data_IF_292766249473
#
_entry.id   IF_292766249473
#
_cell.length_a   1.000
_cell.length_b   1.000
_cell.length_c   1.000
_cell.angle_alpha   90.00
_cell.angle_beta   90.00
_cell.angle_gamma   90.00
#
_symmetry.space_group_name_H-M   'P 1'
#
loop_
_entity.id
_entity.type
_entity.pdbx_description
1 polymer ?
#
# COMPACT_ATOMS: atom_id res chain seq x y z
N UNK A 1 24.82 -41.67 30.12
CA UNK A 1 25.24 -42.58 29.17
C UNK A 1 23.85 -42.83 28.69
N UNK A 2 23.45 -41.92 28.16
CA UNK A 2 22.39 -41.91 26.93
C UNK A 2 22.10 -40.71 26.20
N UNK A 3 22.48 -41.18 24.36
CA UNK A 3 22.39 -39.52 23.64
C UNK A 3 20.70 -39.82 23.48
N UNK A 4 20.16 -38.69 23.18
CA UNK A 4 18.85 -38.33 22.79
C UNK A 4 19.37 -37.82 21.37
N UNK A 5 19.53 -38.49 20.61
CA UNK A 5 18.84 -38.05 18.80
C UNK A 5 17.66 -37.09 18.68
N UNK A 6 17.99 -35.54 18.26
CA UNK A 6 17.27 -34.81 18.21
C UNK A 6 17.14 -35.22 16.53
N UNK A 7 15.89 -35.81 16.04
CA UNK A 7 15.62 -35.65 14.63
C UNK A 7 15.27 -34.46 14.35
N UNK A 8 15.60 -33.63 13.51
CA UNK A 8 15.13 -32.77 12.49
C UNK A 8 14.14 -32.83 11.56
N UNK A 9 12.75 -32.54 11.63
CA UNK A 9 11.73 -32.76 10.85
C UNK A 9 11.85 -31.95 9.65
N UNK A 10 12.71 -31.39 8.54
CA UNK A 10 12.89 -30.85 7.10
C UNK A 10 11.10 -31.77 6.51
N UNK A 11 9.89 -30.47 6.85
CA UNK A 11 9.27 -31.12 5.62
C UNK A 11 8.96 -30.57 5.05
N UNK A 12 9.69 -30.93 3.94
CA UNK A 12 10.11 -30.93 2.10
C UNK A 12 8.64 -30.45 1.99
N UNK A 13 8.16 -29.03 1.35
CA UNK A 13 6.58 -29.13 0.61
C UNK A 13 7.38 -28.68 -0.78
N UNK A 14 6.29 -30.01 -1.82
CA UNK A 14 6.94 -30.32 -3.18
C UNK A 14 6.52 -28.48 -3.84
N UNK A 15 7.61 -28.57 -4.78
CA UNK A 15 8.09 -27.21 -5.85
C UNK A 15 7.04 -27.10 -6.92
N UNK A 16 6.22 -28.20 -7.05
CA UNK A 16 5.06 -27.67 -7.85
C UNK A 16 4.01 -26.64 -7.87
N UNK A 17 3.56 -26.43 -6.47
CA UNK A 17 2.21 -25.41 -6.12
C UNK A 17 2.96 -23.55 -6.44
N UNK A 18 3.77 -23.37 -7.16
CA UNK A 18 4.68 -22.11 -7.46
C UNK A 18 4.26 -21.24 -9.01
N UNK A 19 3.85 -22.36 -10.09
CA UNK A 19 3.44 -21.80 -10.94
C UNK A 19 1.89 -21.99 -11.77
N UNK A 20 1.36 -22.80 -10.68
CA UNK A 20 0.09 -22.73 -10.94
C UNK A 20 -0.88 -21.33 -9.94
N UNK A 21 -0.35 -20.84 -9.31
CA UNK A 21 -0.72 -19.47 -8.70
C UNK A 21 -0.79 -18.45 -9.49
N UNK A 22 0.97 -18.15 -9.85
CA UNK A 22 1.10 -17.48 -10.95
C UNK A 22 0.44 -17.44 -12.42
N UNK A 23 0.05 -18.54 -13.21
CA UNK A 23 -0.75 -18.52 -14.22
C UNK A 23 -2.20 -18.09 -14.22
N UNK A 24 -2.70 -18.44 -13.27
CA UNK A 24 -3.54 -18.20 -12.47
C UNK A 24 -4.81 -16.77 -12.85
N UNK A 25 -3.35 -15.93 -12.37
CA UNK A 25 -3.42 -14.96 -11.85
C UNK A 25 -3.55 -13.64 -13.15
N UNK A 26 -2.51 -13.99 -14.03
CA UNK A 26 -1.55 -13.72 -15.16
C UNK A 26 -2.96 -13.78 -16.00
N UNK A 27 -3.50 -15.08 -15.94
CA UNK A 27 -5.30 -15.01 -16.92
C UNK A 27 -6.31 -14.61 -16.85
N UNK A 28 -6.77 -14.08 -15.19
CA UNK A 28 -7.67 -13.25 -14.63
C UNK A 28 -7.32 -11.65 -15.33
N UNK A 29 -6.13 -11.12 -14.75
CA UNK A 29 -5.90 -9.78 -15.50
C UNK A 29 -6.01 -9.73 -17.08
N UNK A 30 -5.47 -10.85 -17.73
CA UNK A 30 -5.65 -10.22 -18.81
C UNK A 30 -6.73 -10.58 -19.57
N UNK A 31 -8.14 -11.34 -19.09
CA UNK A 31 -9.60 -11.39 -19.42
C UNK A 31 -9.88 -10.40 -19.14
N UNK A 32 -9.46 -9.19 -18.25
CA UNK A 32 -10.34 -8.21 -18.11
C UNK A 32 -9.45 -6.94 -19.20
N UNK A 33 -8.60 -7.08 -19.29
CA UNK A 33 -7.93 -6.18 -20.70
C UNK A 33 -8.21 -7.02 -21.83
N UNK A 34 -9.16 -6.74 -21.95
CA UNK A 34 -9.79 -7.50 -23.40
C UNK A 34 -8.56 -6.97 -24.40
N UNK A 35 -8.44 -8.52 -24.70
CA UNK A 35 -7.87 -8.83 -26.23
C UNK A 35 -6.89 -8.53 -27.14
N UNK A 36 -6.18 -6.89 -26.55
CA UNK A 36 -5.43 -6.21 -27.06
C UNK A 36 -3.83 -5.64 -26.85
N UNK A 37 -3.38 -6.35 -25.84
CA UNK A 37 -2.22 -6.77 -25.17
C UNK A 37 -1.03 -7.64 -25.74
N UNK A 38 -1.82 -7.90 -26.95
CA UNK A 38 -0.97 -8.66 -28.21
C UNK A 38 0.35 -7.79 -28.54
N UNK A 39 1.92 -7.96 -27.50
CA UNK A 39 3.15 -7.82 -27.72
C UNK A 39 3.78 -6.49 -28.32
N UNK A 40 3.15 -5.71 -27.90
CA UNK A 40 3.71 -4.21 -27.89
C UNK A 40 3.78 -3.82 -26.87
N UNK A 41 4.66 -3.49 -26.14
CA UNK A 41 5.63 -3.29 -24.89
C UNK A 41 4.60 -1.91 -24.31
N UNK A 42 4.16 -1.77 -23.19
CA UNK A 42 2.91 -0.39 -23.01
C UNK A 42 4.16 0.51 -23.12
N UNK A 43 3.81 2.18 -22.69
CA UNK A 43 4.59 3.15 -23.25
C UNK A 43 5.14 3.49 -22.32
N UNK A 44 5.02 2.48 -20.80
CA UNK A 44 6.04 2.90 -19.85
C UNK A 44 7.31 1.39 -19.44
N UNK A 45 8.51 1.50 -19.31
CA UNK A 45 9.16 0.86 -19.10
C UNK A 45 9.61 1.07 -17.88
N UNK A 46 9.59 1.84 -16.81
CA UNK A 46 10.22 1.75 -15.57
C UNK A 46 8.48 2.31 -14.69
N UNK A 47 8.77 1.58 -13.51
CA UNK A 47 7.89 2.28 -12.32
C UNK A 47 8.38 2.50 -10.77
N UNK A 48 8.30 3.45 -10.32
CA UNK A 48 8.84 3.72 -8.98
C UNK A 48 7.53 4.31 -7.82
N UNK A 49 8.07 3.44 -6.59
CA UNK A 49 7.35 3.63 -5.34
C UNK A 49 7.83 4.54 -4.57
N UNK A 50 7.28 5.59 -4.49
CA UNK A 50 7.55 6.65 -3.23
C UNK A 50 6.22 6.44 -2.19
N UNK A 51 6.37 5.95 -0.82
CA UNK A 51 5.29 5.94 -0.06
C UNK A 51 5.50 4.48 1.25
N UNK A 52 4.12 4.23 1.76
CA UNK A 52 3.92 3.60 3.39
C UNK A 52 3.48 2.17 2.69
N UNK A 53 2.80 1.46 4.26
CA UNK A 53 2.22 0.37 3.93
C UNK A 53 1.42 -0.11 2.43
N UNK A 54 0.67 0.88 2.00
CA UNK A 54 0.20 0.34 1.08
C UNK A 54 0.86 0.14 -0.61
N UNK A 55 2.15 0.39 -0.65
CA UNK A 55 2.84 0.40 -1.76
C UNK A 55 4.04 -0.32 -1.39
N UNK A 56 4.52 -0.86 0.28
CA UNK A 56 5.47 -1.85 0.28
C UNK A 56 5.99 -3.02 0.11
N UNK A 57 6.62 -3.42 -0.87
CA UNK A 57 7.00 -4.78 -1.20
C UNK A 57 7.67 -5.64 -0.35
N UNK A 58 8.17 -5.08 0.56
CA UNK A 58 8.96 -5.54 1.22
C UNK A 58 10.67 -5.07 1.73
N UNK A 59 10.37 -3.71 1.51
CA UNK A 59 11.75 -2.66 2.21
C UNK A 59 11.82 -2.48 3.66
N UNK A 60 11.13 -3.26 4.44
CA UNK A 60 11.35 -2.96 6.08
C UNK A 60 12.41 -4.37 5.94
N UNK A 61 12.96 -4.00 7.10
CA UNK A 61 14.44 -5.30 7.73
C UNK A 61 13.22 -6.02 8.86
N UNK A 62 13.32 -7.33 7.93
CA UNK A 62 12.45 -8.19 8.98
C UNK A 62 13.47 -8.74 9.92
N UNK A 63 14.84 -8.29 10.43
CA UNK A 63 15.43 -8.44 11.38
C UNK A 63 15.38 -7.10 12.35
N UNK A 64 14.71 -6.08 12.27
CA UNK A 64 14.74 -4.99 13.09
C UNK A 64 13.14 -5.67 13.86
N UNK A 65 13.85 -5.62 15.47
CA UNK A 65 12.49 -6.02 16.56
C UNK A 65 12.81 -4.90 17.42
N UNK A 66 13.29 -3.57 16.83
CA UNK A 66 12.70 -2.49 17.36
C UNK A 66 11.66 -1.94 17.60
N UNK A 67 10.71 -1.86 19.23
CA UNK A 67 9.92 -1.04 19.64
C UNK A 67 9.95 0.32 19.37
N UNK A 68 9.16 1.15 18.57
CA UNK A 68 9.10 2.44 18.22
C UNK A 68 8.02 3.07 18.90
N UNK A 69 7.18 2.63 18.88
CA UNK A 69 5.47 3.11 19.58
C UNK A 69 5.52 2.60 21.62
N UNK A 70 4.87 3.92 22.05
CA UNK A 70 4.64 3.57 23.26
C UNK A 70 4.08 2.40 23.78
N UNK A 71 3.47 2.06 22.72
CA UNK A 71 2.09 1.07 23.08
C UNK A 71 2.31 -0.53 22.44
N UNK A 72 3.40 -0.69 22.66
CA UNK A 72 3.68 -2.08 22.46
C UNK A 72 3.41 -2.55 20.98
N UNK A 73 3.08 -2.26 20.04
CA UNK A 73 3.30 -2.04 18.53
C UNK A 73 4.75 -2.91 18.28
N UNK A 74 4.09 -4.07 17.85
CA UNK A 74 5.86 -4.53 17.20
C UNK A 74 5.69 -4.14 15.99
N UNK A 75 6.73 -4.13 15.72
CA UNK A 75 7.41 -3.79 14.00
C UNK A 75 8.01 -4.57 13.39
N UNK A 76 7.42 -4.89 11.91
CA UNK A 76 7.67 -6.05 11.47
C UNK A 76 6.91 -7.17 11.20
N UNK A 77 5.94 -6.96 12.00
CA UNK A 77 4.56 -8.03 11.59
C UNK A 77 4.26 -8.40 10.25
N UNK A 78 4.54 -7.62 9.44
CA UNK A 78 4.29 -7.82 7.86
C UNK A 78 4.96 -9.25 7.15
N UNK A 79 6.64 -9.53 8.21
CA UNK A 79 7.59 -10.79 8.08
C UNK A 79 7.03 -11.95 8.79
N UNK A 80 5.78 -11.85 9.51
CA UNK A 80 5.33 -13.16 10.29
C UNK A 80 3.73 -13.66 9.77
N UNK A 81 3.56 -14.79 9.87
CA UNK A 81 2.19 -15.73 9.88
C UNK A 81 1.42 -14.54 10.43
N UNK A 82 0.06 -15.09 10.07
CA UNK A 82 -0.63 -14.84 9.12
C UNK A 82 -0.35 -14.05 7.74
N UNK A 83 0.44 -12.77 7.72
CA UNK A 83 0.76 -12.05 6.52
C UNK A 83 1.33 -12.83 5.43
N UNK A 84 0.52 -12.40 4.58
CA UNK A 84 1.52 -13.44 2.71
C UNK A 84 0.72 -14.68 2.91
N UNK A 85 -0.86 -14.86 3.94
CA UNK A 85 -1.51 -16.13 3.59
C UNK A 85 -2.01 -16.46 2.66
N UNK A 86 -2.02 -15.40 1.38
CA UNK A 86 -2.56 -15.80 0.04
C UNK A 86 -1.35 -15.93 -1.43
N UNK A 87 -0.08 -15.81 -0.62
CA UNK A 87 1.29 -16.28 -1.18
C UNK A 87 1.66 -16.86 -0.68
N UNK A 88 1.39 -17.79 0.62
CA UNK A 88 2.07 -19.21 1.14
C UNK A 88 3.48 -18.70 1.79
N UNK A 89 3.54 -17.19 2.16
CA UNK A 89 4.64 -16.75 3.13
C UNK A 89 4.38 -15.42 3.26
N UNK A 90 4.91 -14.70 4.24
CA UNK A 90 4.89 -13.58 4.67
C UNK A 90 6.50 -12.68 3.83
N UNK A 91 5.87 -12.17 3.32
CA UNK A 91 7.04 -11.32 2.61
C UNK A 91 7.59 -9.55 2.51
N UNK A 92 6.64 -9.16 3.76
CA UNK A 92 6.62 -7.85 4.02
C UNK A 92 5.77 -7.17 3.46
N UNK A 93 4.26 -7.76 2.78
CA UNK A 93 3.72 -6.70 2.55
C UNK A 93 2.61 -6.99 4.15
N UNK A 94 1.78 -5.74 3.84
CA UNK A 94 0.54 -5.67 5.17
C UNK A 94 -0.68 -6.04 4.68
N UNK A 95 -0.71 -7.51 3.73
CA UNK A 95 -2.03 -7.76 3.41
C UNK A 95 -1.70 -9.60 3.99
N UNK A 96 -2.91 -9.97 3.36
CA UNK A 96 -2.43 -11.47 3.41
C UNK A 96 -2.19 -12.04 1.86
N UNK A 97 -1.79 -10.90 0.82
CA UNK A 97 -1.25 -11.33 -0.07
C UNK A 97 -1.03 -9.74 -0.70
N UNK A 98 -0.91 -9.67 -2.10
CA UNK A 98 -0.18 -8.50 -3.29
C UNK A 98 -1.29 -6.91 -2.31
N UNK A 99 -0.22 -5.62 -2.49
CA UNK A 99 -0.57 -4.40 -2.22
C UNK A 99 -0.75 -3.79 -3.69
N UNK A 100 -1.42 -1.89 -3.61
CA UNK A 100 -1.80 -1.62 -4.80
C UNK A 100 -0.49 -1.57 -5.46
N UNK A 101 0.96 -1.65 -5.30
CA UNK A 101 2.08 -0.96 -6.05
C UNK A 101 2.00 -2.59 -7.20
N UNK A 102 1.65 -3.53 -6.54
CA UNK A 102 1.92 -4.85 -7.58
C UNK A 102 0.80 -5.50 -8.50
N UNK A 103 -0.20 -4.89 -8.01
CA UNK A 103 -1.56 -4.45 -9.56
C UNK A 103 -0.60 -3.58 -10.29
N UNK A 104 -0.59 -2.22 -9.60
CA UNK A 104 0.14 -1.58 -10.60
C UNK A 104 1.44 -1.73 -11.87
N UNK A 105 2.44 -2.34 -11.05
CA UNK A 105 3.40 -3.07 -11.62
C UNK A 105 2.51 -4.51 -12.54
N UNK A 106 1.76 -5.25 -11.97
CA UNK A 106 1.06 -6.38 -12.90
C UNK A 106 0.28 -5.80 -14.06
N UNK A 107 -0.31 -4.37 -14.33
CA UNK A 107 -1.26 -3.66 -15.44
C UNK A 107 0.13 -2.84 -16.26
N UNK A 108 1.12 -3.03 -15.86
CA UNK A 108 2.46 -2.23 -16.84
C UNK A 108 3.41 -3.76 -17.51
N UNK A 109 2.94 -4.87 -16.89
CA UNK A 109 4.11 -5.81 -17.37
C UNK A 109 5.24 -5.87 -16.78
N UNK A 110 5.61 -5.12 -15.66
CA UNK A 110 7.08 -4.80 -15.19
C UNK A 110 7.33 -5.51 -13.82
N UNK A 111 7.94 -5.37 -13.41
CA UNK A 111 8.73 -6.29 -11.84
C UNK A 111 9.56 -5.40 -11.02
N UNK A 112 9.28 -4.34 -10.67
CA UNK A 112 10.47 -3.34 -9.86
C UNK A 112 10.80 -4.24 -8.91
N UNK A 113 12.21 -3.84 -8.60
CA UNK A 113 12.58 -4.88 -7.47
C UNK A 113 12.39 -3.54 -6.01
N UNK A 114 12.15 -4.29 -4.57
CA UNK A 114 11.98 -3.63 -3.60
C UNK A 114 13.56 -2.94 -3.20
N UNK A 115 13.49 -1.60 -2.82
CA UNK A 115 14.83 -1.04 -2.55
C UNK A 115 15.79 -1.84 -1.38
N UNK A 116 15.21 -1.98 -0.53
CA UNK A 116 15.98 -2.90 0.48
C UNK A 116 16.86 -4.12 -0.53
N UNK A 117 16.52 -4.92 -1.34
CA UNK A 117 16.52 -5.56 -2.13
C UNK A 117 17.93 -5.62 -2.96
N UNK A 118 17.21 -4.34 -3.68
CA UNK A 118 18.33 -3.70 -4.98
C UNK A 118 19.73 -3.05 -4.31
N UNK A 119 19.43 -2.92 -3.13
CA UNK A 119 20.43 -1.92 -1.95
C UNK A 119 21.76 -2.91 -1.35
N UNK A 120 20.85 -4.22 -1.06
CA UNK A 120 21.71 -5.42 -0.50
C UNK A 120 22.91 -5.67 -1.46
N UNK A 121 22.59 -6.04 -2.86
CA UNK A 121 23.19 -6.62 -3.95
C UNK A 121 23.14 -5.92 -5.68
N UNK A 122 23.50 -4.72 -5.30
CA UNK A 122 23.14 -3.82 -6.71
C UNK A 122 23.87 -4.22 -7.85
N UNK A 123 24.95 -5.08 -8.19
CA UNK A 123 25.54 -5.77 -8.88
C UNK A 123 24.97 -6.99 -9.53
N UNK A 124 23.81 -7.65 -8.90
CA UNK A 124 23.16 -9.09 -8.78
C UNK A 124 21.48 -8.64 -9.01
N UNK A 125 20.98 -7.64 -8.57
CA UNK A 125 19.88 -6.65 -8.41
C UNK A 125 19.21 -5.97 -9.55
N UNK A 126 19.14 -6.50 -10.87
CA UNK A 126 19.06 -5.31 -12.08
C UNK A 126 17.53 -4.83 -11.90
N UNK A 127 17.73 -3.22 -11.44
CA UNK A 127 16.31 -2.48 -11.45
C UNK A 127 15.76 -1.90 -12.66
N UNK A 128 15.92 -3.23 -13.77
CA UNK A 128 15.39 -2.72 -14.99
C UNK A 128 14.57 -2.06 -14.98
N UNK A 129 13.16 -2.76 -14.45
CA UNK A 129 11.83 -1.89 -14.53
C UNK A 129 11.57 -1.01 -13.71
N UNK A 130 12.66 -0.84 -12.32
CA UNK A 130 12.71 -0.08 -11.55
C UNK A 130 12.80 -0.24 -10.61
N UNK A 131 11.83 0.78 -9.27
CA UNK A 131 12.16 0.48 -7.59
C UNK A 131 11.55 0.92 -6.86
N UNK A 132 11.05 0.04 -5.88
CA UNK A 132 10.21 0.60 -4.95
C UNK A 132 10.50 0.98 -3.92
N UNK A 133 10.50 2.28 -3.42
CA UNK A 133 10.96 2.49 -2.50
C UNK A 133 9.89 2.54 -1.19
N UNK A 134 8.92 2.76 -1.37
CA UNK A 134 7.79 2.61 -0.03
C UNK A 134 7.97 1.29 0.88
N UNK A 135 7.65 2.30 2.11
CA UNK A 135 8.62 1.62 3.30
C UNK A 135 7.22 1.52 4.69
N UNK A 136 6.80 0.39 4.76
CA UNK A 136 5.38 0.38 5.93
C UNK A 136 5.76 1.14 6.72
N UNK A 137 4.68 2.46 7.48
CA UNK A 137 4.90 3.32 8.79
C UNK A 137 5.30 4.61 8.40
N UNK A 138 6.25 4.63 6.65
CA UNK A 138 6.52 5.90 6.07
C UNK A 138 5.39 7.03 6.37
N UNK A 139 5.97 8.31 6.71
CA UNK A 139 4.86 9.05 6.28
C UNK A 139 6.20 10.43 5.66
N UNK A 140 5.51 11.96 5.69
CA UNK A 140 6.06 12.79 5.17
C UNK A 140 7.32 13.52 6.90
N UNK A 141 7.09 13.23 7.32
CA UNK A 141 7.67 13.39 9.03
C UNK A 141 8.13 12.33 9.97
N UNK A 142 6.96 10.96 9.86
CA UNK A 142 7.23 10.34 10.58
C UNK A 142 7.99 9.32 9.50
N UNK A 143 8.21 8.18 10.57
CA UNK A 143 9.05 6.88 9.89
C UNK A 143 8.89 5.31 10.35
N UNK A 144 8.03 6.06 11.81
CA UNK A 144 8.58 5.10 13.01
C UNK A 144 9.93 4.21 12.76
N UNK A 145 11.11 4.71 12.75
CA UNK A 145 12.06 4.65 12.77
C UNK A 145 12.92 3.70 11.68
N UNK A 146 12.38 4.01 10.58
CA UNK A 146 12.53 3.27 9.28
C UNK A 146 13.08 4.54 8.58
N UNK A 147 12.40 5.22 7.29
CA UNK A 147 12.08 6.05 6.52
C UNK A 147 11.45 7.00 6.33
N UNK A 148 11.68 8.35 6.01
CA UNK A 148 10.28 8.96 4.99
C UNK A 148 10.39 9.20 3.79
N UNK A 149 9.35 9.78 3.69
CA UNK A 149 9.14 9.64 2.07
C UNK A 149 10.18 10.82 1.59
N UNK A 150 10.67 11.65 1.93
CA UNK A 150 11.81 12.48 1.65
C UNK A 150 13.09 11.79 1.98
N UNK A 151 13.14 10.76 1.93
CA UNK A 151 14.86 9.93 1.94
C UNK A 151 14.61 9.14 1.35
N UNK A 152 13.31 8.35 0.96
CA UNK A 152 13.09 7.81 0.22
C UNK A 152 13.61 8.09 -1.39
N UNK A 153 13.37 9.55 -1.61
CA UNK A 153 13.30 10.71 -2.67
C UNK A 153 14.69 10.90 -2.83
N UNK A 154 15.75 10.76 -1.89
CA UNK A 154 17.25 10.93 -1.71
C UNK A 154 17.85 9.48 -2.15
N UNK A 155 16.98 8.13 -1.90
CA UNK A 155 17.11 6.96 -2.36
C UNK A 155 17.37 6.99 -3.86
N UNK A 156 16.01 7.10 -4.37
CA UNK A 156 15.50 7.17 -5.26
C UNK A 156 16.76 8.04 -6.67
N UNK A 157 16.91 9.00 -6.10
CA UNK A 157 18.55 10.08 -6.39
C UNK A 157 19.44 9.25 -6.59
N UNK A 158 19.86 8.64 -5.84
CA UNK A 158 20.95 7.69 -6.06
C UNK A 158 20.82 6.35 -6.74
N UNK A 159 19.71 5.54 -7.12
CA UNK A 159 19.26 4.77 -8.13
C UNK A 159 19.31 5.53 -9.63
N UNK A 160 18.92 7.05 -9.32
CA UNK A 160 19.00 7.47 -11.06
C UNK A 160 20.13 8.03 -11.36
N UNK A 161 21.00 8.31 -10.32
CA UNK A 161 22.81 8.44 -10.83
C UNK A 161 23.34 7.58 -11.07
N UNK A 162 22.93 6.43 -10.92
CA UNK A 162 23.79 5.13 -11.27
C UNK A 162 23.23 4.21 -12.39
N UNK A 163 21.74 4.58 -12.78
CA UNK A 163 21.22 3.49 -13.91
C UNK A 163 20.67 4.76 -14.85
N UNK A 164 20.98 4.68 -16.26
CA UNK A 164 20.57 4.99 -17.03
C UNK A 164 18.74 4.52 -17.38
N UNK A 165 18.12 5.70 -16.39
CA UNK A 165 16.45 5.33 -17.20
C UNK A 165 16.13 6.50 -18.06
N UNK A 166 14.81 6.33 -18.96
CA UNK A 166 14.06 7.52 -19.54
C UNK A 166 13.29 7.63 -18.51
N UNK A 167 12.95 8.93 -18.17
CA UNK A 167 12.27 9.06 -16.97
C UNK A 167 11.04 9.75 -18.05
N UNK A 168 10.62 10.38 -19.16
CA UNK A 168 9.67 10.15 -20.32
C UNK A 168 8.99 9.18 -20.03
N UNK A 169 9.24 7.56 -20.11
CA UNK A 169 8.09 6.63 -20.04
C UNK A 169 8.84 5.92 -18.69
N UNK A 170 9.09 6.91 -17.64
CA UNK A 170 8.91 6.32 -16.26
C UNK A 170 7.32 6.50 -15.53
N UNK A 171 6.64 6.00 -14.86
CA UNK A 171 5.92 6.52 -13.66
C UNK A 171 6.08 6.12 -12.20
N UNK A 172 5.97 7.54 -11.25
CA UNK A 172 6.36 7.27 -10.11
C UNK A 172 4.98 7.66 -9.08
N UNK A 173 4.81 6.65 -8.68
CA UNK A 173 4.12 6.80 -7.64
C UNK A 173 3.93 7.30 -6.18
N UNK A 174 3.34 7.95 -5.82
CA UNK A 174 3.54 8.96 -4.35
C UNK A 174 2.40 8.17 -3.93
N UNK A 175 2.47 7.44 -2.52
CA UNK A 175 1.64 7.48 -1.96
C UNK A 175 1.34 7.30 -0.40
N UNK A 176 0.78 8.57 0.83
CA UNK A 176 1.05 8.45 2.06
C UNK A 176 -0.31 8.53 2.60
N UNK A 177 -0.76 7.32 3.91
CA UNK A 177 -1.89 6.83 3.94
C UNK A 177 -1.57 7.23 5.41
N UNK A 178 -1.60 8.37 5.86
CA UNK A 178 -2.18 8.55 7.42
C UNK A 178 -1.06 8.22 8.59
N UNK A 179 0.03 7.94 8.25
CA UNK A 179 1.10 7.64 9.52
C UNK A 179 1.53 8.80 10.11
N UNK A 180 1.70 10.06 9.59
CA UNK A 180 1.92 11.41 10.17
C UNK A 180 0.64 11.81 11.14
N UNK A 181 -0.89 11.76 10.52
CA UNK A 181 -1.69 11.82 11.25
C UNK A 181 -2.10 11.03 12.69
N UNK A 182 -1.54 9.59 12.47
CA UNK A 182 -1.47 8.79 13.72
C UNK A 182 -0.12 8.78 14.62
N UNK A 183 0.97 9.16 14.14
CA UNK A 183 2.13 9.53 15.40
C UNK A 183 1.43 10.93 15.69
N UNK A 184 1.15 11.90 15.08
CA UNK A 184 0.60 13.16 16.17
C UNK A 184 -0.61 12.65 17.17
N UNK A 185 -1.27 11.48 16.59
CA UNK A 185 -2.12 11.36 17.81
C UNK A 185 -1.86 10.57 18.87
N UNK A 186 -0.82 9.83 18.85
CA UNK A 186 0.24 9.40 19.52
C UNK A 186 1.01 10.07 20.67
N UNK A 187 1.80 11.10 20.19
CA UNK A 187 2.45 12.03 21.01
C UNK A 187 1.66 12.82 21.87
N UNK A 188 0.32 13.50 21.21
CA UNK A 188 -0.11 14.36 21.76
C UNK A 188 -1.16 13.99 22.56
N UNK A 189 -1.15 12.46 22.68
CA UNK A 189 -2.05 11.62 23.90
C UNK A 189 -3.65 11.44 23.06
N UNK A 190 -4.73 12.16 24.21
CA UNK A 190 -6.29 11.96 23.55
C UNK A 190 -6.34 12.74 22.55
N UNK A 191 -7.00 12.57 21.54
CA UNK A 191 -7.87 13.05 20.17
C UNK A 191 -7.40 14.36 19.94
N UNK A 192 -6.77 15.05 19.56
CA UNK A 192 -7.01 16.55 19.52
C UNK A 192 -6.96 16.94 18.27
N UNK A 193 -7.97 17.06 17.85
CA UNK A 193 -9.29 16.96 16.33
C UNK A 193 -8.38 18.59 16.11
N UNK A 194 -8.35 19.76 16.85
CA UNK A 194 -8.06 21.54 16.53
C UNK A 194 -6.86 20.95 16.17
N UNK A 195 -6.07 20.39 16.50
CA UNK A 195 -4.29 19.90 16.79
C UNK A 195 -4.08 19.04 15.49
N UNK A 196 -4.96 18.23 14.66
CA UNK A 196 -5.06 17.66 13.51
C UNK A 196 -5.53 18.39 12.33
N UNK A 197 -6.53 19.12 12.64
CA UNK A 197 -6.55 20.05 10.99
C UNK A 197 -5.71 21.40 11.23
N UNK A 198 -4.72 21.23 12.49
CA UNK A 198 -3.82 22.47 12.23
C UNK A 198 -2.62 21.87 11.61
N UNK A 199 -2.30 20.56 11.46
CA UNK A 199 -1.41 19.94 11.05
C UNK A 199 -1.44 19.73 9.89
N UNK A 200 -2.62 19.31 8.83
CA UNK A 200 -3.30 19.11 7.67
C UNK A 200 -2.26 19.53 6.90
N UNK A 201 -2.28 21.04 6.80
CA UNK A 201 -1.36 22.19 5.90
C UNK A 201 -0.04 21.68 5.95
N UNK A 202 0.43 21.61 7.17
CA UNK A 202 2.11 20.81 7.51
C UNK A 202 2.27 19.42 6.51
N UNK A 203 1.25 18.51 6.59
CA UNK A 203 1.97 17.64 5.81
C UNK A 203 1.49 17.46 4.41
N UNK A 204 0.36 17.97 3.65
CA UNK A 204 0.09 18.69 2.35
C UNK A 204 1.18 19.01 2.06
N UNK A 205 1.39 20.25 2.82
CA UNK A 205 2.65 20.98 2.51
C UNK A 205 4.07 20.36 1.82
N UNK A 206 4.65 19.41 2.87
CA UNK A 206 5.61 18.44 2.15
C UNK A 206 5.15 17.54 1.30
N UNK A 207 4.24 17.04 1.11
CA UNK A 207 3.99 16.04 0.31
C UNK A 207 4.17 16.83 -0.91
N UNK A 208 3.71 17.71 -1.21
CA UNK A 208 3.85 19.08 -2.35
C UNK A 208 5.34 19.50 -2.40
N UNK A 209 5.94 19.83 -1.56
CA UNK A 209 7.42 19.74 -1.85
C UNK A 209 8.23 18.80 -2.37
N UNK A 210 7.90 17.41 -2.24
CA UNK A 210 8.16 15.92 -2.68
C UNK A 210 7.76 15.71 -4.24
N UNK A 211 6.52 15.77 -4.02
CA UNK A 211 6.31 16.03 -5.73
C UNK A 211 7.34 16.75 -6.55
N UNK A 212 7.23 18.27 -5.67
CA UNK A 212 8.28 19.30 -6.66
C UNK A 212 9.59 18.55 -6.79
N UNK A 213 10.32 17.89 -5.74
CA UNK A 213 11.66 17.00 -6.15
C UNK A 213 11.56 16.05 -7.07
N UNK A 214 10.37 15.75 -7.39
CA UNK A 214 10.34 14.35 -8.51
C UNK A 214 10.01 15.18 -9.87
N UNK A 215 9.93 16.18 -9.86
CA UNK A 215 9.36 16.81 -11.11
C UNK A 215 10.77 16.93 -11.57
N UNK A 216 11.11 17.74 -10.45
CA UNK A 216 12.62 18.96 -10.66
C UNK A 216 13.86 17.25 -11.22
N UNK A 217 13.52 16.56 -10.41
CA UNK A 217 13.99 14.92 -10.98
C UNK A 217 14.19 14.70 -12.55
N UNK A 218 12.58 14.80 -13.23
CA UNK A 218 12.91 14.72 -14.57
C UNK A 218 11.72 13.58 -15.05
N UNK A 219 10.67 13.66 -13.93
CA UNK A 219 9.61 12.43 -14.00
C UNK A 219 8.48 13.41 -14.41
N UNK A 220 8.12 13.01 -15.54
CA UNK A 220 7.16 13.87 -16.40
C UNK A 220 5.51 13.12 -16.27
N UNK A 221 5.66 11.96 -15.49
CA UNK A 221 4.34 10.88 -14.98
C UNK A 221 4.57 10.72 -14.03
N UNK A 222 3.70 11.73 -12.82
CA UNK A 222 3.53 11.16 -11.44
C UNK A 222 2.02 10.57 -11.29
N UNK A 223 1.69 9.62 -10.24
CA UNK A 223 0.20 9.13 -9.49
C UNK A 223 0.72 9.69 -8.21
N UNK A 224 -0.58 10.77 -7.65
CA UNK A 224 -0.20 10.91 -6.01
C UNK A 224 -1.95 10.73 -5.68
N UNK A 225 -1.44 9.83 -4.56
CA UNK A 225 -2.88 8.87 -3.99
C UNK A 225 -3.57 10.32 -3.25
N UNK A 226 -4.87 10.29 -2.94
CA UNK A 226 -5.25 11.07 -1.75
C UNK A 226 -5.70 10.09 -0.79
N UNK A 227 -5.70 10.38 0.77
CA UNK A 227 -6.26 9.36 1.77
C UNK A 227 -7.31 8.64 1.68
N UNK A 228 -7.19 7.22 2.29
CA UNK A 228 -8.37 6.53 1.96
C UNK A 228 -9.29 7.46 3.28
N UNK A 229 -10.41 6.79 3.38
CA UNK A 229 -11.42 7.10 4.55
C UNK A 229 -10.82 6.51 6.06
N UNK A 230 -9.89 6.77 6.41
CA UNK A 230 -9.39 6.58 7.30
C UNK A 230 -10.37 6.18 8.55
N UNK A 231 -10.96 6.95 8.71
CA UNK A 231 -12.00 6.77 10.33
C UNK A 231 -13.45 5.46 9.69
N UNK A 232 -13.17 4.51 8.43
CA UNK A 232 -13.45 3.38 8.22
C UNK A 232 -12.63 2.02 8.45
N UNK A 233 -11.63 2.49 8.74
CA UNK A 233 -10.62 1.56 8.84
C UNK A 233 -10.96 0.51 10.25
N UNK A 234 -10.46 -0.79 10.62
CA UNK A 234 -10.88 -1.37 11.43
C UNK A 234 -10.54 -1.08 13.11
N UNK A 235 -9.30 -0.05 13.04
CA UNK A 235 -9.12 0.21 14.18
C UNK A 235 -9.82 1.47 14.78
N UNK A 236 -10.90 2.28 13.98
CA UNK A 236 -11.81 2.98 14.16
C UNK A 236 -13.30 2.62 14.52
N UNK A 237 -13.57 1.32 13.87
CA UNK A 237 -14.60 0.84 14.02
C UNK A 237 -15.23 -0.21 14.46
N UNK A 238 -13.64 -0.60 15.63
CA UNK A 238 -13.72 -1.86 16.18
C UNK A 238 -14.87 -1.59 17.43
N UNK A 239 -15.04 -0.41 18.11
CA UNK A 239 -15.22 -0.30 18.89
C UNK A 239 -17.19 -0.29 18.99
N UNK A 240 -17.57 0.26 17.70
CA UNK A 240 -18.81 -0.28 17.15
C UNK A 240 -19.21 -1.74 16.67
N UNK A 241 -18.31 -2.43 16.90
CA UNK A 241 -18.65 -3.48 16.24
C UNK A 241 -18.58 -3.44 14.42
N UNK A 242 -18.01 -2.66 14.16
CA UNK A 242 -17.07 -2.41 12.65
C UNK A 242 -18.51 -2.19 11.69
N UNK A 243 -19.69 -1.41 12.32
CA UNK A 243 -20.86 -0.86 11.25
C UNK A 243 -20.68 0.00 11.24
N UNK A 244 -19.99 1.17 11.00
CA UNK A 244 -20.11 2.77 11.11
C UNK A 244 -18.27 3.38 10.98
N UNK A 245 -18.36 4.22 10.32
CA UNK A 245 -16.68 4.90 10.33
C UNK A 245 -17.22 6.33 10.98
N UNK A 246 -16.04 6.57 11.71
CA UNK A 246 -15.80 7.42 12.53
C UNK A 246 -15.74 8.84 11.51
N UNK A 247 -17.12 9.42 11.57
CA UNK A 247 -16.90 10.69 10.43
C UNK A 247 -16.27 11.93 10.88
N UNK A 248 -16.43 12.07 12.37
CA UNK A 248 -14.78 12.82 12.66
C UNK A 248 -13.87 13.16 11.63
N UNK A 249 -12.99 11.93 12.21
CA UNK A 249 -12.05 11.49 11.23
C UNK A 249 -12.37 11.49 10.00
N UNK A 250 -12.86 11.39 9.01
CA UNK A 250 -13.04 11.49 8.10
C UNK A 250 -13.43 13.05 7.56
N UNK A 251 -13.58 13.79 8.37
CA UNK A 251 -13.81 15.24 8.06
C UNK A 251 -12.63 15.58 8.27
N UNK A 252 -11.61 15.47 8.87
CA UNK A 252 -10.09 16.55 8.29
C UNK A 252 -9.41 15.43 7.15
N UNK A 253 -10.14 14.06 6.96
CA UNK A 253 -9.44 13.17 5.76
C UNK A 253 -9.76 14.25 4.92
N UNK A 254 -11.24 14.74 4.32
CA UNK A 254 -11.78 15.20 3.37
C UNK A 254 -10.70 16.86 3.31
N UNK A 255 -10.28 17.36 4.43
CA UNK A 255 -10.02 18.51 4.22
C UNK A 255 -8.60 18.26 3.88
N UNK A 256 -7.52 17.31 4.30
CA UNK A 256 -6.47 16.95 3.61
C UNK A 256 -6.48 16.75 2.12
N UNK A 257 -7.62 15.73 1.75
CA UNK A 257 -7.26 15.60 0.04
C UNK A 257 -7.88 16.88 -0.93
N UNK A 258 -8.64 18.20 -0.06
CA UNK A 258 -8.93 18.66 -0.84
C UNK A 258 -8.02 19.81 -1.22
N UNK A 259 -7.03 20.31 0.03
CA UNK A 259 -5.79 20.71 0.31
C UNK A 259 -4.52 20.39 -1.25
N UNK A 260 -4.11 18.92 -0.98
CA UNK A 260 -3.51 18.07 -1.86
C UNK A 260 -4.17 18.50 -3.61
N UNK A 261 -5.19 18.10 -3.39
CA UNK A 261 -5.23 18.50 -5.24
C UNK A 261 -5.31 19.68 -5.57
N UNK A 262 -5.41 21.00 -4.82
CA UNK A 262 -5.85 21.85 -4.82
C UNK A 262 -4.32 22.86 -4.78
N UNK A 263 -2.89 22.35 -4.10
CA UNK A 263 -2.08 22.86 -3.60
C UNK A 263 -1.05 22.45 -4.61
N UNK A 264 -0.97 20.72 -5.27
CA UNK A 264 -0.78 20.24 -6.43
C UNK A 264 -1.16 20.94 -7.74
N UNK A 265 -2.43 20.98 -7.46
CA UNK A 265 -2.36 21.77 -9.06
C UNK A 265 -2.20 22.89 -9.32
N UNK A 266 -2.05 24.12 -8.41
CA UNK A 266 -1.59 25.43 -8.03
C UNK A 266 0.02 25.75 -8.46
N UNK A 267 0.56 24.60 -7.86
CA UNK A 267 2.05 24.49 -7.86
C UNK A 267 2.35 24.51 -8.82
N UNK A 268 2.09 23.16 -9.63
CA UNK A 268 2.68 22.31 -10.77
C UNK A 268 1.39 22.11 -11.39
N UNK A 269 1.02 23.53 -12.45
CA UNK A 269 0.17 22.86 -13.09
C UNK A 269 0.24 22.33 -14.91
N UNK A 270 1.22 22.71 -14.87
CA UNK A 270 1.79 22.13 -16.02
C UNK A 270 2.04 20.78 -16.16
N UNK A 271 2.31 20.09 -15.14
CA UNK A 271 2.70 18.66 -14.71
C UNK A 271 1.74 17.52 -15.10
N UNK A 272 1.76 16.56 -15.02
CA UNK A 272 1.18 15.10 -15.93
C UNK A 272 0.88 14.50 -14.56
N UNK A 273 0.10 15.08 -13.65
CA UNK A 273 0.07 14.32 -12.31
C UNK A 273 -1.54 13.83 -12.68
N UNK A 274 -1.46 12.32 -12.13
CA UNK A 274 -2.67 11.81 -11.72
C UNK A 274 -2.88 11.38 -10.36
N UNK A 275 -4.69 12.11 -10.33
CA UNK A 275 -4.82 12.04 -8.95
C UNK A 275 -5.56 10.58 -8.19
N UNK A 276 -5.15 9.94 -7.70
CA UNK A 276 -5.77 8.52 -7.53
C UNK A 276 -6.77 8.69 -5.74
N UNK A 277 -8.13 8.56 -6.08
CA UNK A 277 -8.75 9.07 -4.90
C UNK A 277 -9.10 7.76 -4.31
N UNK A 278 -8.49 7.68 -3.61
CA UNK A 278 -8.45 6.54 -2.54
C UNK A 278 -9.69 6.45 -1.54
N UNK A 279 -9.97 7.75 -1.31
CA UNK A 279 -11.35 7.87 -0.33
C UNK A 279 -12.55 7.56 -1.00
N UNK A 280 -13.43 8.19 -2.28
CA UNK A 280 -14.42 8.29 -2.76
C UNK A 280 -14.20 6.51 -3.27
N UNK A 281 -12.69 6.08 -3.85
CA UNK A 281 -12.90 4.75 -4.26
C UNK A 281 -13.13 3.37 -3.19
N UNK A 282 -12.78 3.57 -2.10
CA UNK A 282 -12.75 2.83 -0.82
C UNK A 282 -14.73 2.99 -0.34
N UNK A 283 -14.87 4.41 -0.41
CA UNK A 283 -16.45 4.32 0.13
C UNK A 283 -17.08 3.95 -0.29
N UNK A 284 -17.53 4.16 -2.12
CA UNK A 284 -18.04 3.59 -3.02
C UNK A 284 -18.09 1.84 -2.54
N UNK A 285 -17.35 1.31 -1.86
CA UNK A 285 -17.16 -0.05 -1.79
C UNK A 285 -18.33 -0.39 -0.38
N UNK A 286 -18.01 0.50 0.77
CA UNK A 286 -19.05 0.34 1.86
C UNK A 286 -19.67 0.55 1.94
N UNK A 287 -20.07 2.03 1.39
CA UNK A 287 -21.80 2.50 0.81
C UNK A 287 -22.50 1.21 0.71
N UNK A 288 -22.03 0.49 -0.53
CA UNK A 288 -22.82 -0.78 -2.02
C UNK A 288 -23.68 -1.31 -0.48
N UNK A 289 -25.02 -1.66 -1.72
CA UNK A 289 -25.93 -2.66 -1.04
C UNK A 289 -25.06 -3.80 -0.24
N UNK A 290 -25.46 -4.41 0.81
CA UNK A 290 -25.43 -5.63 1.18
C UNK A 290 -25.00 -6.63 0.05
N UNK A 291 -24.12 -7.56 0.38
CA UNK A 291 -24.07 -8.56 -1.09
C UNK A 291 -23.97 -8.26 -2.00
N UNK A 292 -23.63 -7.39 -2.95
CA UNK A 292 -23.01 -6.53 -4.39
C UNK A 292 -21.48 -6.50 -4.66
N UNK A 293 -21.29 -6.34 -3.22
CA UNK A 293 -19.12 -5.73 -3.52
C UNK A 293 -18.70 -7.18 -3.62
N UNK A 294 -19.50 -8.44 -2.89
CA UNK A 294 -18.64 -9.45 -2.88
C UNK A 294 -18.21 -10.04 -1.75
N UNK A 295 -17.77 -9.18 -0.61
CA UNK A 295 -17.19 -8.84 0.61
C UNK A 295 -18.34 -9.41 1.15
N UNK A 296 -17.95 -9.72 2.54
CA UNK A 296 -18.64 -10.31 4.05
C UNK A 296 -19.34 -9.08 4.73
N UNK A 297 -19.96 -9.43 5.33
CA UNK A 297 -20.89 -8.35 6.16
C UNK A 297 -20.46 -8.65 7.72
N UNK A 298 -19.85 -8.02 8.53
CA UNK A 298 -20.11 -6.11 7.94
C UNK A 298 -18.63 -6.02 7.61
N UNK A 299 -18.53 -5.15 6.59
CA UNK A 299 -17.76 -5.05 5.55
C UNK A 299 -16.63 -4.68 5.83
N UNK A 300 -16.48 -3.45 7.01
CA UNK A 300 -15.84 -3.24 8.23
C UNK A 300 -14.52 -3.99 8.98
N UNK A 301 -15.10 -5.42 9.00
CA UNK A 301 -14.45 -6.43 10.01
C UNK A 301 -13.60 -6.59 9.21
N UNK A 302 -11.85 -6.85 9.57
CA UNK A 302 -10.99 -7.61 9.05
C UNK A 302 -10.80 -9.10 9.13
N UNK A 303 -9.84 -9.52 8.30
CA UNK A 303 -9.79 -11.01 7.86
C UNK A 303 -9.31 -11.38 9.23
N UNK A 304 -8.10 -10.59 9.68
CA UNK A 304 -6.87 -11.03 10.71
C UNK A 304 -7.24 -9.77 11.82
N UNK A 305 -8.45 -10.74 13.08
CA UNK A 305 -8.98 -9.33 13.96
C UNK A 305 -8.29 -9.47 15.17
N UNK A 306 -7.93 -8.44 15.50
CA UNK A 306 -7.67 -8.45 17.46
C UNK A 306 -8.32 -8.82 17.75
N UNK A 307 -7.79 -9.57 19.05
CA UNK A 307 -8.76 -9.58 19.96
C UNK A 307 -9.43 -9.13 20.92
N UNK A 308 -8.15 -7.83 21.15
CA UNK A 308 -8.58 -7.02 22.04
C UNK A 308 -7.79 -5.46 21.57
N UNK A 309 -8.32 -4.50 22.22
CA UNK A 309 -7.76 -2.66 21.68
C UNK A 309 -6.00 -2.57 21.24
N UNK A 310 -5.50 -3.57 22.16
CA UNK A 310 -3.95 -3.71 22.53
C UNK A 310 -3.30 -4.32 21.75
N UNK A 311 -4.21 -5.63 20.78
CA UNK A 311 -4.00 -6.71 20.43
C UNK A 311 -3.79 -6.14 19.21
N UNK A 312 -3.13 -7.23 17.57
CA UNK A 312 -3.04 -6.33 16.59
C UNK A 312 -3.17 -8.54 15.51
N UNK A 313 -3.00 -8.08 14.40
CA UNK A 313 -2.58 -9.56 13.44
C UNK A 313 -0.95 -9.33 14.01
N UNK A 314 -0.82 -10.93 13.30
CA UNK A 314 0.14 -11.73 13.94
C UNK A 314 0.74 -11.60 15.46
N UNK A 315 -0.25 -10.56 16.38
CA UNK A 315 0.16 -10.87 17.94
C UNK A 315 0.36 -12.53 18.27
N UNK A 316 1.28 -12.47 19.47
CA UNK A 316 0.95 -13.47 20.66
C UNK A 316 0.87 -13.25 21.57
N UNK A 317 0.50 -14.38 22.63
CA UNK A 317 0.33 -14.39 23.97
C UNK A 317 1.78 -15.00 24.55
N UNK A 318 2.36 -14.95 25.61
CA UNK A 318 3.62 -15.25 26.20
C UNK A 318 3.97 -16.65 25.92
N UNK A 319 2.65 -17.53 25.87
CA UNK A 319 2.83 -18.83 25.48
C UNK A 319 2.57 -19.33 23.74
N UNK A 320 2.75 -18.11 22.76
CA UNK A 320 2.79 -18.00 20.95
C UNK A 320 1.38 -18.81 21.44
N UNK A 321 -0.04 -18.52 21.81
CA UNK A 321 -1.16 -18.31 21.81
C UNK A 321 -1.36 -17.00 20.78
N UNK A 322 -2.38 -17.20 19.74
CA UNK A 322 -2.51 -16.04 18.54
C UNK A 322 -3.45 -14.88 19.75
N UNK A 323 -3.64 -13.67 19.80
CA UNK A 323 -4.18 -12.35 20.33
C UNK A 323 -4.82 -11.88 19.02
N UNK A 324 -4.94 -12.60 18.02
CA UNK A 324 -6.01 -12.14 17.05
C UNK A 324 -6.65 -13.42 16.50
N UNK A 325 -8.23 -13.47 15.66
CA UNK A 325 -8.96 -14.17 14.97
C UNK A 325 -8.80 -14.25 13.52
N UNK A 326 -8.49 -15.55 13.04
CA UNK A 326 -9.03 -15.40 11.12
C UNK A 326 -9.75 -16.18 10.78
N UNK A 327 -10.09 -15.29 9.38
CA UNK A 327 -11.70 -14.92 8.83
C UNK A 327 -11.49 -16.66 7.98
N UNK A 328 -11.89 -17.79 7.71
CA UNK A 328 -12.13 -18.40 6.61
C UNK A 328 -11.61 -18.35 5.58
N UNK A 329 -11.76 -17.02 4.96
CA UNK A 329 -11.70 -16.83 3.35
C UNK A 329 -11.62 -15.44 3.37
N UNK A 330 -9.69 -14.93 3.47
CA UNK A 330 -9.37 -13.50 2.68
C UNK A 330 -10.51 -12.49 1.94
N UNK A 331 -10.27 -13.59 0.91
CA UNK A 331 -11.05 -12.86 -0.55
C UNK A 331 -12.46 -12.61 -0.11
N UNK A 332 -12.97 -13.13 0.95
CA UNK A 332 -14.43 -12.25 1.03
C UNK A 332 -14.44 -11.20 2.42
N UNK A 333 -13.32 -10.33 2.79
CA UNK A 333 -12.79 -10.06 3.66
C UNK A 333 -12.60 -8.50 2.77
N UNK A 334 -12.57 -7.12 3.31
CA UNK A 334 -11.89 -6.32 2.11
C UNK A 334 -10.98 -5.81 3.07
N UNK A 335 -11.12 -5.33 4.68
CA UNK A 335 -9.42 -5.32 5.26
C UNK A 335 -8.87 -6.68 5.73
N UNK A 336 -7.52 -6.80 5.69
CA UNK A 336 -7.10 -8.16 6.06
C UNK A 336 -6.79 -7.52 7.66
N UNK A 337 -6.09 -6.30 7.96
CA UNK A 337 -5.56 -6.20 9.33
C UNK A 337 -6.75 -5.01 9.80
N UNK A 338 -6.21 -4.57 11.27
CA UNK A 338 -6.70 -2.86 11.49
C UNK A 338 -6.53 -1.51 10.99
N UNK A 339 -6.31 -1.69 9.56
CA UNK A 339 -5.52 -0.76 8.75
C UNK A 339 -5.38 -1.22 7.36
N UNK A 340 -5.19 -2.25 6.93
CA UNK A 340 -4.47 -2.16 5.31
C UNK A 340 -5.81 -3.21 5.26
N UNK A 341 -6.47 -3.38 3.20
CA UNK A 341 -6.72 -3.88 2.36
C UNK A 341 -6.00 -5.54 2.25
N UNK A 342 -7.08 -6.35 2.10
CA UNK A 342 -6.94 -7.75 1.36
C UNK A 342 -6.15 -7.83 0.02
N UNK A 343 -5.79 -8.69 -0.38
CA UNK A 343 -5.70 -8.64 -1.91
C UNK A 343 -6.43 -8.71 -2.50
N UNK A 344 -7.88 -9.38 -2.47
CA UNK A 344 -9.21 -8.93 -2.63
C UNK A 344 -9.67 -7.77 -2.27
N UNK A 345 -9.70 -6.77 -1.75
CA UNK A 345 -9.84 -5.43 -1.23
C UNK A 345 -8.89 -4.65 -1.97
N UNK A 346 -7.79 -5.32 -2.43
CA UNK A 346 -7.44 -3.96 -3.54
C UNK A 346 -7.13 -4.10 -5.09
N UNK A 347 -7.67 -5.58 -5.22
CA UNK A 347 -7.67 -5.82 -5.96
C UNK A 347 -9.42 -5.24 -6.72
N UNK A 348 -9.91 -4.85 -6.26
CA UNK A 348 -11.44 -4.32 -6.29
C UNK A 348 -11.22 -3.01 -6.36
N UNK A 349 -10.43 -2.10 -5.78
CA UNK A 349 -9.62 -0.49 -5.78
C UNK A 349 -9.15 -1.02 -7.29
N UNK A 350 -8.33 -1.01 -7.96
CA UNK A 350 -7.80 -1.25 -8.63
C UNK A 350 -9.03 -1.45 -9.38
N UNK A 351 -9.50 -2.15 -9.99
CA UNK A 351 -10.60 -2.95 -10.98
C UNK A 351 -11.69 -1.18 -10.80
N UNK A 352 -11.62 -0.77 -10.17
CA UNK A 352 -12.09 0.54 -9.73
C UNK A 352 -11.86 2.12 -10.81
N UNK A 353 -10.68 2.21 -10.05
CA UNK A 353 -9.71 3.04 -11.10
C UNK A 353 -9.28 2.78 -12.32
N UNK A 354 -9.16 1.62 -12.40
CA UNK A 354 -8.69 1.38 -14.00
C UNK A 354 -9.98 1.83 -15.33
N UNK A 355 -11.41 1.11 -14.86
CA UNK A 355 -12.86 1.49 -15.37
C UNK A 355 -13.13 3.04 -15.07
N UNK A 356 -13.26 3.62 -14.20
CA UNK A 356 -14.10 4.55 -14.03
C UNK A 356 -12.74 5.76 -13.43
N UNK A 357 -13.21 6.69 -14.63
CA UNK A 357 -12.27 8.25 -14.11
C UNK A 357 -12.73 9.44 -12.77
N UNK A 358 -13.95 8.99 -12.37
CA UNK A 358 -14.35 9.35 -11.42
C UNK A 358 -13.52 9.59 -10.09
N UNK A 359 -12.51 8.21 -10.05
CA UNK A 359 -12.07 7.85 -9.08
C UNK A 359 -10.41 8.39 -9.25
N UNK A 360 -10.49 9.27 -10.12
CA UNK A 360 -9.22 9.82 -11.03
C UNK A 360 -9.29 11.57 -11.18
N UNK A 361 -10.09 12.33 -10.28
CA UNK A 361 -9.92 13.64 -10.25
C UNK A 361 -11.14 13.80 -11.92
N UNK A 362 -11.69 12.84 -12.05
CA UNK A 362 -12.95 12.89 -13.55
C UNK A 362 -11.82 13.78 -14.50
N UNK A 363 -11.15 13.27 -15.13
CA UNK A 363 -10.05 13.86 -16.65
C UNK A 363 -9.90 12.29 -17.14
N UNK A 364 -9.50 11.31 -16.26
CA UNK A 364 -9.13 10.05 -17.14
C UNK A 364 -9.12 9.13 -15.98
N UNK A 365 -9.13 7.76 -16.80
CA UNK A 365 -9.09 6.88 -15.82
C UNK A 365 -7.43 6.42 -15.72
N UNK A 366 -7.44 5.27 -14.64
CA UNK A 366 -6.03 5.13 -14.55
C UNK A 366 -5.63 3.93 -15.70
N UNK A 367 -6.26 3.29 -16.68
CA UNK A 367 -6.49 2.92 -17.32
C UNK A 367 -5.82 3.83 -18.56
N UNK A 368 -6.62 5.03 -18.79
CA UNK A 368 -5.87 6.03 -19.81
C UNK A 368 -4.95 6.70 -19.58
N UNK A 369 -4.69 6.79 -17.60
CA UNK A 369 -3.03 7.08 -17.83
C UNK A 369 -2.16 6.46 -18.07
N UNK A 370 -2.18 5.03 -17.83
CA UNK A 370 -1.12 3.87 -17.99
C UNK A 370 -0.86 3.42 -19.47
N UNK A 371 -2.07 3.87 -20.06
CA UNK A 371 -2.48 3.60 -21.91
C UNK A 371 -2.91 4.48 -22.30
N UNK A 372 -2.24 5.55 -22.42
CA UNK A 372 -2.94 6.41 -23.16
C UNK A 372 -3.57 6.66 -24.67
N UNK A 373 -2.57 5.56 -25.75
CA UNK A 373 -3.23 5.32 -26.77
C UNK A 373 -4.55 4.47 -26.72
N UNK A 374 -4.91 4.19 -25.74
CA UNK A 374 -6.39 3.43 -25.88
C UNK A 374 -7.76 4.70 -25.26
N UNK A 375 -7.39 5.50 -25.06
CA UNK A 375 -8.54 6.70 -24.85
C UNK A 375 -8.47 7.88 -26.09
N UNK A 376 -7.21 7.60 -27.04
CA UNK A 376 -7.34 9.08 -27.83
C UNK A 376 -8.67 8.57 -28.94
#
# INVERSE_FOLDING_TARGET
>A
MLIERRESFQQKFPMEYYWTATLTFTVVLLTLCGAAAGAAGGPFKHLFGIGDSFLDTGNRDPTNNTLLLPSDILVNQDYKHPYGLSLGAPVGRYSDGLVFFDFLAAALGLNPVAYRIYAANPSQNSPADGVNFATAGAGVFTSYGFTTTGAQITELQGVLATNNYNLSQSIVIYSVNGNDYAAFALENGDFDFMGLIAFVPQVVGQIVADVVRLVNLGFTNIAVTQLAPLGCEPVNTMSDGYTACDTLENAFILLHNSLLVSNLSSTLPNANILFIDFYDAFYSIFDASPGTTGFSSPILKPCCAPTTTTSGCAYVDSNNQPLYTLCKNPAQSFFWDSEHPTQAGWSKIFNLLLTSSTYTGGRRSLQCFLYPQLCQ
#
